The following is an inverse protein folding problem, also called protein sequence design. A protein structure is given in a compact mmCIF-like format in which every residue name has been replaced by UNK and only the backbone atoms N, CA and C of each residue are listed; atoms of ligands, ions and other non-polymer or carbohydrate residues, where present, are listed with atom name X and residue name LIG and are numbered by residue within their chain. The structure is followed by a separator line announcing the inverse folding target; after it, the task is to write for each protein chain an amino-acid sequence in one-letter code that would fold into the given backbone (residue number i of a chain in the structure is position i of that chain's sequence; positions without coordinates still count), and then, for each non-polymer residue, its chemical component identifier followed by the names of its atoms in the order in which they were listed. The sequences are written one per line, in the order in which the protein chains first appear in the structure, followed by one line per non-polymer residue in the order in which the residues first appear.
data_IF_337926707754
#
_entry.id   IF_337926707754
#
_cell.length_a   1.000
_cell.length_b   1.000
_cell.length_c   1.000
_cell.angle_alpha   90.00
_cell.angle_beta   90.00
_cell.angle_gamma   90.00
#
_symmetry.space_group_name_H-M   'P 1'
#
loop_
_entity.id
_entity.type
_entity.pdbx_description
1 polymer ?
#
# COMPACT_ATOMS: atom_id res chain seq x y z
N UNK A 1 36.00 11.10 7.82
CA UNK A 1 35.01 10.19 6.62
C UNK A 1 35.23 8.67 7.93
N UNK A 2 33.92 8.17 7.07
CA UNK A 2 34.18 6.71 7.86
C UNK A 2 33.35 6.01 6.74
N UNK A 3 33.15 5.08 7.09
CA UNK A 3 32.20 4.13 5.62
C UNK A 3 30.85 3.82 6.44
N UNK A 4 29.96 3.96 5.64
CA UNK A 4 28.71 3.25 6.11
C UNK A 4 28.44 1.79 4.44
N UNK A 5 28.78 0.73 5.54
CA UNK A 5 27.85 -0.69 4.92
C UNK A 5 26.78 -0.97 4.84
N UNK A 6 26.07 -0.86 3.03
CA UNK A 6 24.43 -1.28 3.75
C UNK A 6 24.89 -2.86 2.92
N UNK A 7 23.60 -3.94 3.63
CA UNK A 7 23.58 -5.03 2.72
C UNK A 7 22.09 -5.45 2.32
N UNK A 8 21.69 -4.89 1.19
CA UNK A 8 20.25 -5.66 1.05
C UNK A 8 19.89 -7.16 1.02
N UNK A 9 19.15 -7.10 2.00
CA UNK A 9 18.96 -9.31 1.68
C UNK A 9 17.82 -9.62 0.29
N UNK A 10 18.85 -10.31 0.23
CA UNK A 10 18.02 -11.02 -0.92
C UNK A 10 16.70 -11.45 -0.71
N UNK A 11 15.58 -10.87 -1.43
CA UNK A 11 14.01 -10.77 -1.58
C UNK A 11 13.43 -10.96 -3.00
N UNK A 12 12.61 -11.75 -2.98
CA UNK A 12 11.34 -11.64 -4.00
C UNK A 12 10.81 -10.58 -4.98
N UNK A 13 10.35 -9.95 -3.54
CA UNK A 13 9.97 -8.57 -3.54
C UNK A 13 10.74 -7.42 -3.98
N UNK A 14 10.40 -6.44 -5.22
CA UNK A 14 11.30 -5.20 -5.75
C UNK A 14 12.94 -6.63 -6.43
N UNK A 15 12.73 -8.00 -6.40
CA UNK A 15 13.97 -7.71 -6.74
C UNK A 15 14.58 -7.39 -8.16
N UNK A 16 14.28 -7.12 -9.21
CA UNK A 16 14.62 -6.92 -10.20
C UNK A 16 15.05 -5.46 -10.29
N UNK A 17 14.84 -4.76 -9.19
CA UNK A 17 14.72 -3.13 -8.87
C UNK A 17 16.08 -2.67 -8.39
N UNK A 18 16.94 -1.75 -8.39
CA UNK A 18 17.86 -1.27 -7.74
C UNK A 18 17.31 -0.63 -6.84
N UNK A 19 17.69 -0.68 -5.39
CA UNK A 19 17.52 0.59 -3.98
C UNK A 19 18.50 1.63 -4.48
N UNK A 20 17.93 2.86 -4.51
CA UNK A 20 18.93 3.97 -4.29
C UNK A 20 19.24 4.42 -3.13
N UNK A 21 20.33 4.89 -2.78
CA UNK A 21 21.01 5.57 -1.14
C UNK A 21 20.54 6.77 -1.12
N UNK A 22 20.63 7.15 -0.74
CA UNK A 22 20.64 8.87 -0.14
C UNK A 22 20.67 9.75 1.11
N UNK A 23 21.40 10.24 1.18
CA UNK A 23 21.98 10.84 2.64
C UNK A 23 21.29 12.35 2.93
N UNK A 24 21.39 13.02 3.89
CA UNK A 24 20.84 13.96 4.51
C UNK A 24 21.85 15.30 3.83
N UNK A 25 22.06 16.56 3.11
CA UNK A 25 22.65 17.11 2.88
C UNK A 25 21.75 18.38 2.56
N UNK A 26 22.29 19.14 3.66
CA UNK A 26 21.31 21.05 3.67
C UNK A 26 22.10 21.60 2.32
N UNK A 27 22.79 21.32 1.77
CA UNK A 27 23.68 22.11 1.03
C UNK A 27 23.11 21.75 -0.38
N UNK A 28 22.79 20.10 -0.51
CA UNK A 28 22.21 19.68 -1.97
C UNK A 28 20.78 20.51 -2.14
N UNK A 29 20.61 20.66 -3.71
CA UNK A 29 19.61 20.32 -4.70
C UNK A 29 18.88 19.44 -4.94
N UNK A 30 19.44 18.71 -4.80
CA UNK A 30 19.32 16.95 -5.92
C UNK A 30 18.52 16.54 -5.23
N UNK A 31 17.70 16.38 -4.49
CA UNK A 31 16.51 15.48 -3.93
C UNK A 31 16.08 15.80 -2.47
N UNK A 32 14.79 16.37 -1.95
CA UNK A 32 14.13 16.50 -0.73
C UNK A 32 12.82 14.94 -0.84
N UNK A 33 13.32 14.97 0.17
CA UNK A 33 12.60 13.41 0.68
C UNK A 33 12.11 13.90 2.07
N UNK A 34 11.02 13.89 2.16
CA UNK A 34 10.07 14.13 3.61
C UNK A 34 10.65 15.66 3.91
N UNK A 35 10.48 16.56 3.29
CA UNK A 35 11.54 18.18 3.51
C UNK A 35 12.81 17.60 3.83
N UNK A 36 13.65 16.80 3.85
CA UNK A 36 14.96 16.79 4.00
C UNK A 36 15.85 16.65 3.10
N UNK A 37 16.88 17.59 2.41
CA UNK A 37 17.37 17.72 1.27
C UNK A 37 18.30 16.77 1.77
N UNK A 38 18.75 16.59 0.39
CA UNK A 38 19.63 15.14 0.20
C UNK A 38 20.40 14.88 -0.93
N UNK A 39 21.30 13.92 -1.15
CA UNK A 39 22.13 13.78 -2.49
C UNK A 39 22.44 12.51 -2.38
N UNK A 40 22.48 11.74 -3.15
CA UNK A 40 22.78 10.58 -3.58
C UNK A 40 23.49 10.35 -3.30
N UNK A 41 24.25 8.91 -3.00
CA UNK A 41 25.33 8.24 -2.50
C UNK A 41 25.58 6.91 -3.00
N UNK A 42 25.15 6.28 -3.90
CA UNK A 42 24.66 5.11 -4.62
C UNK A 42 23.45 4.27 -4.47
N UNK A 43 23.58 3.03 -5.36
CA UNK A 43 22.78 2.27 -5.99
C UNK A 43 23.03 0.77 -4.91
N UNK A 44 22.06 -0.28 -4.76
CA UNK A 44 21.80 -1.46 -4.05
C UNK A 44 21.01 -2.30 -4.97
N UNK A 45 21.40 -3.15 -5.52
CA UNK A 45 21.02 -4.54 -5.64
C UNK A 45 20.72 -5.45 -4.77
N UNK A 46 19.93 -6.43 -5.68
CA UNK A 46 19.42 -7.51 -4.50
C UNK A 46 20.29 -8.17 -4.28
N UNK A 47 20.35 -8.49 -2.76
CA UNK A 47 21.56 -9.35 -2.24
C UNK A 47 22.97 -8.97 -1.90
N UNK A 48 22.80 -7.06 -2.87
CA UNK A 48 24.21 -6.21 -2.62
C UNK A 48 24.75 -6.22 -1.36
N UNK A 49 25.70 -6.32 -0.92
CA UNK A 49 26.31 -5.22 0.32
C UNK A 49 27.59 -4.74 -0.17
N UNK A 50 27.37 -3.05 -0.23
CA UNK A 50 28.14 -2.11 -0.45
C UNK A 50 28.57 -1.12 0.31
N UNK A 51 29.93 -0.78 0.80
CA UNK A 51 30.28 0.52 1.32
C UNK A 51 30.05 1.77 0.86
N UNK A 52 29.90 3.19 1.42
CA UNK A 52 30.12 4.55 0.65
C UNK A 52 30.55 5.33 2.17
N UNK A 53 31.21 6.43 1.26
CA UNK A 53 32.04 6.84 2.02
C UNK A 53 31.29 8.08 2.46
N UNK A 54 31.27 8.20 3.90
CA UNK A 54 30.20 9.28 4.46
C UNK A 54 30.97 10.11 5.28
N UNK A 55 30.33 11.49 6.01
CA UNK A 55 31.46 12.27 6.79
C UNK A 55 30.75 11.65 8.35
N UNK A 56 31.75 12.00 9.21
CA UNK A 56 31.47 11.86 10.65
C UNK A 56 30.17 12.61 11.70
N UNK A 57 29.25 12.87 11.28
CA UNK A 57 28.29 13.75 11.36
C UNK A 57 26.91 13.05 11.34
N UNK A 58 26.19 13.41 12.17
CA UNK A 58 24.55 12.79 12.14
C UNK A 58 23.98 13.21 11.34
N UNK A 59 23.42 12.29 10.23
CA UNK A 59 23.12 12.37 8.81
C UNK A 59 21.57 11.46 9.24
N UNK A 60 20.51 11.62 8.46
CA UNK A 60 19.65 10.58 7.55
C UNK A 60 20.33 10.04 6.93
N UNK A 61 19.89 8.59 6.90
CA UNK A 61 20.38 8.03 5.12
C UNK A 61 18.92 7.73 4.96
N UNK A 62 18.52 7.54 3.78
CA UNK A 62 17.34 7.24 3.06
C UNK A 62 17.57 5.94 1.91
N UNK A 63 16.99 5.23 1.93
CA UNK A 63 16.60 4.08 0.82
C UNK A 63 14.90 3.96 0.47
N UNK A 64 15.25 4.52 -1.12
CA UNK A 64 14.22 4.41 -1.99
C UNK A 64 14.44 4.02 -3.32
N UNK A 65 13.32 2.95 -3.99
CA UNK A 65 13.45 2.86 -5.17
C UNK A 65 13.66 4.11 -6.69
N UNK A 66 12.85 4.97 -6.21
CA UNK A 66 12.62 5.38 -7.29
C UNK A 66 12.28 7.07 -6.35
N UNK A 67 12.01 8.09 -7.76
CA UNK A 67 12.59 9.77 -7.46
C UNK A 67 10.86 10.26 -7.26
N UNK A 68 9.91 9.26 -7.96
CA UNK A 68 8.35 9.43 -8.12
C UNK A 68 7.71 9.01 -6.80
N UNK A 69 7.93 8.07 -6.20
CA UNK A 69 7.50 7.41 -4.91
C UNK A 69 8.51 8.03 -3.61
N UNK A 70 9.24 8.70 -3.62
CA UNK A 70 10.12 9.13 -3.00
C UNK A 70 9.70 9.47 -1.79
N UNK A 71 8.30 10.30 -1.29
CA UNK A 71 7.02 10.50 -0.09
C UNK A 71 6.82 9.74 0.46
N UNK A 72 6.61 8.40 0.10
CA UNK A 72 5.30 7.34 0.73
C UNK A 72 6.57 6.02 0.45
N UNK A 73 6.96 6.00 -0.78
CA UNK A 73 8.06 4.56 -0.85
C UNK A 73 9.46 4.74 -0.30
N UNK A 74 9.54 5.33 1.00
CA UNK A 74 10.67 5.41 1.70
C UNK A 74 11.11 5.22 3.19
N UNK A 75 12.15 4.82 3.57
CA UNK A 75 12.75 4.61 4.94
C UNK A 75 13.90 5.33 5.27
N UNK A 76 13.91 5.47 6.36
CA UNK A 76 15.00 6.40 6.92
C UNK A 76 16.20 5.56 7.86
N UNK A 77 17.41 5.65 7.99
CA UNK A 77 18.28 5.70 9.47
C UNK A 77 18.74 6.98 9.97
N UNK A 78 18.45 7.09 11.07
CA UNK A 78 19.04 8.39 11.69
C UNK A 78 21.15 7.04 12.47
N UNK A 79 21.94 8.19 11.79
CA UNK A 79 23.44 8.05 11.91
C UNK A 79 23.56 8.46 13.07
N UNK A 80 24.15 8.31 13.99
CA UNK A 80 24.89 9.08 14.99
C UNK A 80 26.42 9.31 14.63
N UNK A 81 26.63 10.57 14.98
CA UNK A 81 27.87 11.26 15.15
C UNK A 81 28.97 10.51 15.54
N UNK A 82 29.68 9.86 15.01
CA UNK A 82 31.34 9.17 15.19
C UNK A 82 32.29 8.87 14.31
N UNK A 83 33.19 8.51 14.01
CA UNK A 83 33.97 8.05 13.38
C UNK A 83 34.47 6.55 13.26
N UNK A 84 33.46 5.89 14.04
CA UNK A 84 32.94 4.66 14.10
C UNK A 84 32.51 4.23 12.75
N UNK A 85 32.80 2.74 11.52
CA UNK A 85 32.25 2.82 10.55
C UNK A 85 30.93 2.08 11.13
N UNK A 86 30.04 2.74 10.14
CA UNK A 86 28.64 1.71 10.63
C UNK A 86 27.77 0.47 9.22
N UNK A 87 27.21 -0.34 9.81
CA UNK A 87 26.72 -1.71 9.14
C UNK A 87 25.21 -1.55 9.34
N UNK A 88 24.78 -1.43 8.02
CA UNK A 88 23.12 -1.71 8.29
C UNK A 88 22.85 -2.87 7.29
N UNK A 89 21.82 -3.75 7.90
CA UNK A 89 21.29 -3.91 6.95
C UNK A 89 19.57 -4.02 6.23
N UNK A 90 18.96 -4.63 5.87
CA UNK A 90 17.72 -4.20 5.44
C UNK A 90 17.16 -5.26 4.06
N UNK A 91 15.64 -4.85 4.09
CA UNK A 91 15.30 -5.66 2.76
C UNK A 91 14.18 -4.86 2.20
N UNK A 92 13.00 -4.95 1.45
CA UNK A 92 12.30 -4.92 0.71
C UNK A 92 11.13 -5.58 1.52
N UNK A 93 10.13 -5.20 2.02
CA UNK A 93 8.55 -5.84 2.64
C UNK A 93 7.69 -5.31 1.55
N UNK A 94 6.99 -6.74 1.64
CA UNK A 94 5.61 -6.63 0.38
C UNK A 94 4.99 -5.46 1.34
N UNK A 95 4.85 -4.81 0.70
CA UNK A 95 3.23 -3.35 0.99
C UNK A 95 2.96 -2.93 0.14
N UNK A 96 2.06 -2.98 -0.54
CA UNK A 96 1.88 -2.47 -1.96
C UNK A 96 0.93 -1.12 -1.41
N UNK A 97 0.27 -0.65 -0.12
CA UNK A 97 -0.13 0.96 -0.33
C UNK A 97 1.49 1.93 0.74
N UNK A 98 2.72 1.24 0.43
CA UNK A 98 4.02 1.52 0.61
C UNK A 98 4.68 1.86 -0.57
N UNK A 99 4.31 0.94 -1.65
CA UNK A 99 5.55 1.04 -2.81
C UNK A 99 6.39 -0.12 -2.70
N UNK A 100 6.32 -0.93 -1.90
CA UNK A 100 7.24 -2.19 -1.21
C UNK A 100 8.20 -1.87 -0.60
N UNK A 101 8.12 -0.54 0.33
CA UNK A 101 9.58 -0.21 0.85
C UNK A 101 10.74 -1.19 1.18
N UNK A 102 11.98 -0.76 1.24
CA UNK A 102 13.05 -0.97 1.98
C UNK A 102 12.70 -0.79 3.10
N UNK A 103 13.06 -1.79 4.34
CA UNK A 103 12.76 -1.57 6.02
C UNK A 103 14.87 -2.16 5.62
N UNK A 104 15.27 -0.95 6.97
CA UNK A 104 16.37 -1.01 7.57
C UNK A 104 15.93 -2.33 9.32
N UNK A 105 16.56 -3.40 9.35
CA UNK A 105 16.07 -4.40 10.20
C UNK A 105 16.45 -3.59 11.37
N UNK A 106 15.62 -3.90 12.52
CA UNK A 106 15.92 -3.40 14.14
C UNK A 106 15.69 -1.77 13.80
N UNK A 107 15.49 -1.08 13.25
CA UNK A 107 15.02 0.18 13.02
C UNK A 107 13.53 0.43 13.73
N UNK A 108 13.74 0.48 14.78
CA UNK A 108 12.09 0.61 15.07
C UNK A 108 11.91 1.52 16.47
N UNK A 109 12.46 2.77 15.85
CA UNK A 109 12.82 4.34 16.80
C UNK A 109 10.58 4.35 16.74
N UNK A 110 10.39 5.59 17.34
CA UNK A 110 8.88 6.40 17.13
C UNK A 110 8.64 7.04 16.02
N UNK A 111 10.29 7.39 16.03
CA UNK A 111 9.81 8.54 14.62
C UNK A 111 10.12 7.80 13.48
N UNK A 112 10.75 6.62 13.37
CA UNK A 112 10.45 5.84 12.50
C UNK A 112 9.03 5.32 11.90
N UNK A 113 8.67 4.53 13.21
CA UNK A 113 6.96 4.14 12.84
C UNK A 113 6.07 4.88 12.77
N UNK A 114 6.08 6.28 13.01
CA UNK A 114 5.46 7.46 12.35
C UNK A 114 6.03 8.06 10.83
N UNK A 115 7.09 7.59 10.54
CA UNK A 115 7.09 7.86 8.84
C UNK A 115 6.44 7.11 8.20
N UNK A 116 6.71 5.81 8.52
CA UNK A 116 6.16 4.32 8.14
C UNK A 116 4.86 4.49 8.03
N UNK A 117 3.77 5.49 9.18
CA UNK A 117 2.38 5.80 9.17
C UNK A 117 2.14 6.78 7.92
N UNK A 118 3.03 7.63 8.13
CA UNK A 118 2.53 8.48 7.14
C UNK A 118 2.75 8.10 5.70
N UNK A 119 3.74 7.65 5.54
CA UNK A 119 3.96 6.87 4.38
C UNK A 119 2.89 6.20 3.84
N UNK A 120 1.91 5.22 4.46
CA UNK A 120 1.60 4.10 4.53
C UNK A 120 0.31 5.13 4.08
N UNK A 121 -0.07 5.72 4.44
CA UNK A 121 -1.59 6.60 4.40
C UNK A 121 -1.29 7.48 2.50
N UNK A 122 -0.04 8.28 2.56
CA UNK A 122 0.50 8.76 1.36
C UNK A 122 0.19 7.58 0.54
N UNK A 123 0.54 6.44 0.53
CA UNK A 123 0.79 5.40 -0.85
C UNK A 123 -0.48 5.33 -1.29
N UNK A 124 -1.66 4.45 -0.10
CA UNK A 124 -3.06 4.41 0.08
C UNK A 124 -3.81 5.85 -1.08
N UNK A 125 -3.45 6.90 -0.95
CA UNK A 125 -3.87 7.90 -1.57
C UNK A 125 -3.54 7.65 -3.11
N UNK A 126 -2.44 7.91 -3.22
CA UNK A 126 -1.99 7.49 -4.65
C UNK A 126 -2.45 5.96 -5.61
N UNK A 127 -2.36 5.18 -4.95
CA UNK A 127 -2.84 4.58 -5.16
C UNK A 127 -4.55 3.91 -5.68
N UNK A 128 -5.23 4.70 -4.89
CA UNK A 128 -6.64 5.00 -5.06
C UNK A 128 -6.97 5.91 -6.23
N UNK A 129 -5.75 7.32 -6.15
CA UNK A 129 -5.77 7.71 -7.69
C UNK A 129 -5.40 7.51 -9.03
N UNK A 130 -4.58 6.58 -8.67
CA UNK A 130 -4.00 5.63 -10.07
C UNK A 130 -5.15 4.88 -10.84
N UNK A 131 -5.79 4.08 -10.31
CA UNK A 131 -7.25 3.87 -10.67
C UNK A 131 -8.46 4.46 -10.90
N UNK A 132 -8.45 4.97 -10.12
CA UNK A 132 -10.05 6.34 -10.73
C UNK A 132 -9.82 6.93 -11.71
N UNK A 133 -8.21 7.78 -12.22
CA UNK A 133 -7.85 7.99 -13.33
C UNK A 133 -7.55 6.85 -14.66
N UNK A 134 -7.20 5.73 -14.29
CA UNK A 134 -7.35 4.83 -15.03
C UNK A 134 -8.98 4.43 -15.69
N UNK A 135 -9.69 4.42 -14.76
CA UNK A 135 -11.06 4.03 -15.05
C UNK A 135 -11.45 5.83 -15.74
N UNK A 136 -11.19 6.57 -15.43
CA UNK A 136 -11.98 7.87 -15.81
C UNK A 136 -11.09 7.88 -17.75
N UNK A 137 -10.03 7.91 -17.72
CA UNK A 137 -9.17 7.80 -18.98
C UNK A 137 -9.97 7.16 -20.22
N UNK A 138 -9.61 5.81 -19.72
CA UNK A 138 -10.07 4.79 -20.49
C UNK A 138 -11.59 4.94 -21.10
N UNK A 139 -12.34 5.43 -20.14
CA UNK A 139 -13.60 5.15 -20.72
C UNK A 139 -14.11 6.70 -21.67
N UNK A 140 -13.51 7.81 -21.43
CA UNK A 140 -13.89 8.90 -22.45
C UNK A 140 -13.49 8.28 -23.87
N UNK A 141 -12.71 7.38 -23.87
CA UNK A 141 -12.26 7.42 -25.45
C UNK A 141 -13.52 6.23 -25.88
N UNK A 142 -13.93 5.08 -25.32
CA UNK A 142 -15.11 4.82 -25.56
C UNK A 142 -16.24 4.78 -25.78
N UNK A 143 -17.06 5.87 -24.76
CA UNK A 143 -18.21 6.07 -24.39
C UNK A 143 -18.91 6.99 -25.04
N UNK A 144 -18.15 7.28 -26.06
CA UNK A 144 -18.96 7.84 -27.75
C UNK A 144 -20.28 7.16 -28.57
N UNK A 145 -19.91 5.44 -28.46
CA UNK A 145 -20.53 4.60 -29.38
C UNK A 145 -21.43 3.76 -29.22
N UNK A 146 -21.84 3.55 -27.34
CA UNK A 146 -22.76 2.68 -26.77
C UNK A 146 -24.05 2.93 -25.81
N UNK A 147 -25.54 2.95 -26.27
CA UNK A 147 -26.08 2.98 -24.87
C UNK A 147 -26.46 1.59 -24.56
N UNK A 148 -25.72 1.54 -23.04
CA UNK A 148 -25.69 0.27 -22.29
C UNK A 148 -27.17 -0.27 -21.96
N UNK A 149 -27.07 -1.65 -22.29
CA UNK A 149 -28.30 -2.34 -21.82
C UNK A 149 -28.60 -2.68 -19.99
N UNK A 150 -29.41 -2.68 -19.47
CA UNK A 150 -28.68 -2.50 -17.85
C UNK A 150 -27.45 -3.62 -17.42
N UNK A 151 -27.08 -3.19 -16.29
CA UNK A 151 -25.72 -3.98 -15.87
C UNK A 151 -26.24 -5.59 -15.53
N UNK A 152 -25.98 -6.66 -15.66
CA UNK A 152 -26.25 -7.81 -15.63
C UNK A 152 -24.97 -8.50 -14.57
N UNK A 153 -25.53 -9.57 -14.07
CA UNK A 153 -24.69 -10.31 -12.45
C UNK A 153 -23.46 -11.31 -13.21
N UNK A 154 -22.33 -10.63 -13.01
CA UNK A 154 -21.33 -11.36 -13.49
C UNK A 154 -20.64 -12.11 -12.35
N UNK A 155 -19.97 -13.38 -12.34
CA UNK A 155 -18.47 -13.73 -11.57
C UNK A 155 -17.29 -12.95 -11.85
N UNK A 156 -16.55 -13.43 -11.10
CA UNK A 156 -14.94 -13.12 -10.70
C UNK A 156 -14.55 -14.01 -10.34
N UNK A 157 -13.47 -14.38 -10.43
CA UNK A 157 -13.01 -15.53 -9.50
C UNK A 157 -10.85 -14.72 -9.66
N UNK A 158 -10.79 -15.50 -8.41
CA UNK A 158 -9.00 -14.84 -8.34
C UNK A 158 -8.80 -15.16 -6.72
N UNK A 159 -7.40 -16.46 -7.25
CA UNK A 159 -7.17 -16.93 -6.02
C UNK A 159 -7.90 -17.38 -5.31
N UNK A 160 -8.69 -18.43 -5.61
CA UNK A 160 -9.87 -19.12 -5.06
C UNK A 160 -10.92 -18.59 -4.04
N UNK A 161 -11.10 -17.20 -4.24
CA UNK A 161 -11.99 -16.04 -4.12
C UNK A 161 -13.06 -15.93 -5.15
N UNK A 162 -14.22 -15.87 -5.24
CA UNK A 162 -15.64 -16.01 -6.11
C UNK A 162 -16.21 -14.48 -5.42
N UNK A 163 -16.78 -13.41 -6.24
CA UNK A 163 -17.80 -12.40 -5.87
C UNK A 163 -18.37 -12.24 -7.21
N UNK A 164 -19.56 -11.99 -7.29
CA UNK A 164 -20.74 -11.99 -7.81
C UNK A 164 -21.11 -10.20 -8.10
N UNK A 165 -20.76 -9.72 -9.16
CA UNK A 165 -20.99 -7.96 -9.42
C UNK A 165 -21.36 -7.71 -10.62
N UNK A 166 -21.55 -6.61 -11.22
CA UNK A 166 -22.15 -6.60 -12.65
C UNK A 166 -21.04 -6.59 -13.63
N UNK A 167 -21.62 -6.65 -14.86
CA UNK A 167 -20.28 -6.83 -16.25
C UNK A 167 -19.57 -5.54 -16.44
N UNK A 168 -20.26 -4.72 -16.11
CA UNK A 168 -19.82 -3.44 -15.95
C UNK A 168 -18.30 -3.42 -14.96
N UNK A 169 -17.84 -4.02 -14.50
CA UNK A 169 -16.74 -4.30 -13.82
C UNK A 169 -15.65 -4.82 -14.78
N UNK A 170 -14.38 -4.37 -14.90
CA UNK A 170 -13.28 -4.85 -15.18
C UNK A 170 -12.42 -4.95 -14.65
N UNK A 171 -11.53 -6.12 -14.83
CA UNK A 171 -10.10 -6.57 -14.38
C UNK A 171 -9.12 -5.55 -14.68
N UNK A 172 -8.31 -4.96 -13.29
CA UNK A 172 -7.35 -4.15 -14.03
C UNK A 172 -6.16 -4.74 -13.21
N UNK A 173 -4.94 -4.84 -13.33
CA UNK A 173 -4.02 -5.34 -13.26
C UNK A 173 -3.20 -3.82 -12.22
N UNK A 174 -2.89 -4.43 -10.86
CA UNK A 174 -2.56 -3.12 -9.86
C UNK A 174 -1.53 -4.26 -8.63
N UNK A 175 -0.54 -3.68 -8.83
CA UNK A 175 0.92 -4.30 -8.36
C UNK A 175 0.78 -4.77 -6.99
N UNK A 176 0.44 -5.81 -6.30
CA UNK A 176 0.07 -5.95 -4.47
C UNK A 176 -0.91 -6.07 -3.90
N UNK A 177 -2.15 -6.53 -5.40
CA UNK A 177 -3.64 -7.08 -4.44
C UNK A 177 -3.19 -8.40 -4.91
N UNK A 178 -4.00 -9.25 -4.65
CA UNK A 178 -4.58 -10.49 -5.22
C UNK A 178 -5.76 -10.50 -6.73
N UNK A 179 -6.65 -9.44 -6.22
CA UNK A 179 -7.13 -9.03 -7.31
C UNK A 179 -7.89 -7.86 -7.52
N UNK A 180 -7.93 -6.84 -8.66
CA UNK A 180 -8.63 -5.22 -8.95
C UNK A 180 -9.38 -5.18 -9.79
N UNK A 181 -10.42 -4.52 -9.72
CA UNK A 181 -11.46 -4.43 -10.25
C UNK A 181 -12.12 -3.06 -10.47
N UNK A 182 -12.76 -2.24 -11.45
CA UNK A 182 -13.16 -1.00 -11.45
C UNK A 182 -14.31 -0.86 -12.71
N UNK A 183 -15.64 0.28 -11.89
CA UNK A 183 -16.62 0.07 -12.82
C UNK A 183 -16.55 1.93 -13.13
N UNK A 184 -17.09 2.38 -13.31
CA UNK A 184 -16.91 3.65 -13.56
C UNK A 184 -17.36 4.60 -12.32
N UNK A 185 -17.85 4.02 -11.53
CA UNK A 185 -17.88 4.40 -9.92
C UNK A 185 -17.89 3.67 -9.01
N UNK A 186 -17.31 2.42 -9.55
CA UNK A 186 -17.01 1.96 -7.51
C UNK A 186 -15.74 1.35 -8.39
N UNK A 187 -14.65 1.10 -7.37
CA UNK A 187 -13.95 0.25 -7.55
C UNK A 187 -13.42 -0.76 -6.31
N UNK A 188 -13.28 -2.27 -6.84
CA UNK A 188 -12.47 -3.14 -6.00
C UNK A 188 -11.18 -3.77 -5.68
N UNK A 189 -10.82 -3.54 -4.40
CA UNK A 189 -9.66 -4.11 -3.77
C UNK A 189 -9.48 -5.58 -3.14
N UNK A 190 -8.61 -6.60 -3.60
CA UNK A 190 -8.43 -7.68 -3.40
C UNK A 190 -7.36 -8.19 -2.75
N UNK A 191 -7.22 -8.22 -1.33
CA UNK A 191 -6.43 -8.72 -0.94
C UNK A 191 -6.07 -10.08 -0.28
N UNK A 192 -5.63 -11.23 -0.15
CA UNK A 192 -5.25 -12.33 0.75
C UNK A 192 -3.91 -12.38 1.32
N UNK A 193 -3.68 -12.47 2.32
CA UNK A 193 -2.51 -12.51 3.79
C UNK A 193 -2.70 -14.08 4.05
N UNK A 194 -2.05 -14.69 3.49
CA UNK A 194 -1.59 -16.17 3.96
C UNK A 194 -1.52 -16.26 5.75
N UNK A 195 -1.71 -16.79 6.53
CA UNK A 195 -0.99 -17.08 7.63
C UNK A 195 0.34 -17.76 7.45
N UNK A 196 0.86 -18.18 6.46
CA UNK A 196 2.34 -17.93 6.52
C UNK A 196 3.24 -16.88 6.96
N UNK A 197 2.70 -15.35 6.38
CA UNK A 197 3.29 -14.04 6.76
C UNK A 197 3.57 -13.62 7.74
N UNK A 198 3.03 -14.67 8.89
CA UNK A 198 2.82 -14.06 10.64
C UNK A 198 2.36 -14.93 11.46
N UNK A 199 3.89 -15.52 12.49
CA UNK A 199 2.93 -16.38 13.04
C UNK A 199 2.15 -15.81 14.21
N UNK A 200 1.68 -17.36 14.52
CA UNK A 200 0.06 -16.26 15.27
C UNK A 200 -0.96 -16.07 14.97
N UNK A 201 -0.62 -15.27 13.88
CA UNK A 201 -1.76 -14.82 12.89
C UNK A 201 -3.11 -15.79 12.73
N UNK A 202 -2.68 -16.68 12.54
CA UNK A 202 -3.81 -17.63 12.51
C UNK A 202 -4.89 -18.08 13.92
N UNK A 203 -4.41 -17.23 15.01
CA UNK A 203 -5.37 -17.46 15.98
C UNK A 203 -6.14 -16.04 16.54
N UNK A 204 -5.90 -15.34 15.74
CA UNK A 204 -6.45 -13.68 15.75
C UNK A 204 -8.30 -13.71 15.39
N UNK A 205 -8.76 -12.71 15.83
CA UNK A 205 -10.02 -12.68 15.38
C UNK A 205 -10.67 -11.31 14.21
N UNK A 206 -11.22 -11.53 13.51
CA UNK A 206 -11.45 -10.64 12.60
C UNK A 206 -11.34 -9.31 13.11
N UNK A 207 -11.84 -9.15 14.37
CA UNK A 207 -12.20 -7.46 15.18
C UNK A 207 -10.63 -7.28 15.20
N UNK A 208 -9.74 -8.24 15.86
CA UNK A 208 -7.77 -8.21 15.80
C UNK A 208 -7.42 -7.86 14.73
N UNK A 209 -7.72 -8.56 13.54
CA UNK A 209 -7.22 -8.08 12.41
C UNK A 209 -7.66 -6.60 12.24
N UNK A 210 -8.75 -6.44 11.87
CA UNK A 210 -9.72 -5.06 11.67
C UNK A 210 -8.82 -4.27 12.34
N UNK A 211 -8.26 -4.41 14.00
CA UNK A 211 -7.35 -3.57 14.74
C UNK A 211 -5.92 -3.78 14.14
N UNK A 212 -5.81 -4.67 13.61
CA UNK A 212 -4.53 -4.52 13.23
C UNK A 212 -4.25 -3.77 12.08
N UNK A 213 -5.02 -3.54 11.22
CA UNK A 213 -5.99 -3.02 9.46
C UNK A 213 -5.49 -1.76 9.94
N UNK A 214 -6.14 -1.10 11.08
CA UNK A 214 -6.18 0.29 11.62
C UNK A 214 -5.12 0.50 12.25
N UNK A 215 -4.47 -0.14 12.84
CA UNK A 215 -2.94 0.38 13.29
C UNK A 215 -1.97 0.35 12.46
N UNK A 216 -1.52 -0.50 11.31
CA UNK A 216 -0.72 -0.64 9.91
C UNK A 216 -0.77 0.22 9.00
N UNK A 217 -1.66 0.92 8.93
CA UNK A 217 -3.02 1.74 7.78
C UNK A 217 -2.86 2.75 8.36
N UNK A 218 -2.67 3.28 9.69
CA UNK A 218 -2.65 4.62 10.55
C UNK A 218 -4.11 4.90 10.49
N UNK A 219 -5.39 4.33 10.20
CA UNK A 219 -7.27 4.71 10.45
C UNK A 219 -7.17 4.80 11.49
N UNK A 220 -7.79 5.71 11.72
CA UNK A 220 -8.02 6.34 13.06
C UNK A 220 -9.35 4.90 13.45
N UNK A 221 -9.04 4.15 14.60
CA UNK A 221 -10.33 3.51 14.95
C UNK A 221 -11.70 3.57 14.25
N UNK A 222 -12.40 2.67 13.39
CA UNK A 222 -13.82 3.21 13.42
C UNK A 222 -14.95 2.03 13.72
N UNK A 223 -16.14 1.92 14.09
CA UNK A 223 -16.87 0.87 14.18
C UNK A 223 -16.81 -0.55 13.43
N UNK A 224 -16.24 -1.20 14.20
CA UNK A 224 -16.36 -2.76 13.66
C UNK A 224 -18.09 -3.03 13.46
N UNK A 225 -18.55 -3.26 12.16
CA UNK A 225 -19.90 -3.40 11.99
C UNK A 225 -20.05 -5.31 11.85
N UNK A 226 -20.84 -5.38 12.30
CA UNK A 226 -21.46 -7.14 12.13
C UNK A 226 -23.01 -7.26 11.58
N UNK A 227 -23.11 -7.51 10.39
CA UNK A 227 -24.63 -7.54 9.84
C UNK A 227 -24.74 -8.64 7.95
N UNK A 228 -25.53 -9.77 8.81
CA UNK A 228 -25.87 -10.60 7.69
C UNK A 228 -24.71 -11.60 7.42
N UNK A 229 -23.95 -12.27 8.25
CA UNK A 229 -22.78 -12.61 8.35
C UNK A 229 -21.35 -11.71 8.21
N UNK A 230 -21.38 -11.06 7.26
CA UNK A 230 -20.63 -9.52 7.36
C UNK A 230 -19.71 -9.10 8.56
N UNK A 231 -18.64 -9.04 8.31
CA UNK A 231 -17.73 -8.44 9.15
C UNK A 231 -17.27 -7.21 8.77
N UNK A 232 -17.27 -5.83 8.54
CA UNK A 232 -16.90 -4.79 8.17
C UNK A 232 -16.68 -3.09 8.63
N UNK A 233 -15.99 -2.29 7.99
CA UNK A 233 -16.15 -1.42 8.64
C UNK A 233 -15.88 -0.32 7.32
N UNK A 234 -16.35 0.85 7.56
CA UNK A 234 -16.67 2.27 6.60
C UNK A 234 -15.57 3.56 7.27
N UNK A 235 -14.95 4.15 6.31
CA UNK A 235 -14.25 5.20 6.70
C UNK A 235 -14.31 5.96 5.27
N UNK A 236 -13.99 7.28 5.65
CA UNK A 236 -13.72 8.60 4.56
C UNK A 236 -12.36 8.60 4.18
N UNK A 237 -11.73 8.97 3.11
CA UNK A 237 -10.75 9.73 2.89
C UNK A 237 -10.69 10.56 2.25
N UNK A 238 -10.21 11.77 2.08
CA UNK A 238 -10.06 13.29 1.31
C UNK A 238 -8.83 13.19 0.69
N UNK A 239 -9.15 13.31 -0.89
CA UNK A 239 -8.18 13.36 -1.65
C UNK A 239 -7.58 14.75 -1.89
N UNK A 240 -6.27 14.93 -1.24
CA UNK A 240 -5.75 16.30 -1.60
C UNK A 240 -5.82 17.11 -2.72
N UNK A 241 -5.20 15.76 -3.98
CA UNK A 241 -5.20 15.94 -5.40
C UNK A 241 -6.12 16.20 -6.29
N UNK A 242 -7.43 15.38 -5.83
CA UNK A 242 -8.46 15.80 -6.23
C UNK A 242 -9.35 16.80 -5.78
N UNK A 243 -9.63 17.20 -4.77
CA UNK A 243 -10.16 17.65 -3.48
C UNK A 243 -11.36 16.98 -3.78
N UNK A 244 -11.15 15.71 -3.31
CA UNK A 244 -12.65 14.92 -3.54
C UNK A 244 -12.22 13.51 -2.02
N UNK A 245 -13.77 13.90 -1.69
CA UNK A 245 -13.70 12.88 -0.60
C UNK A 245 -13.96 11.00 -0.97
N UNK A 246 -13.57 10.37 -0.50
CA UNK A 246 -14.19 8.46 -1.05
C UNK A 246 -14.63 8.10 0.52
N UNK A 247 -15.68 7.35 -0.28
CA UNK A 247 -15.71 6.62 0.90
C UNK A 247 -15.83 4.99 0.75
N UNK A 248 -15.09 4.27 1.73
CA UNK A 248 -14.84 3.18 1.72
C UNK A 248 -15.61 1.86 2.29
N UNK A 249 -15.57 0.83 1.50
CA UNK A 249 -16.48 -0.22 2.49
C UNK A 249 -15.80 -1.60 2.54
N UNK A 250 -15.13 -2.03 3.75
CA UNK A 250 -13.84 -2.99 3.75
C UNK A 250 -14.06 -4.00 4.67
N UNK A 251 -14.56 -5.27 4.14
CA UNK A 251 -14.69 -6.44 4.25
C UNK A 251 -13.75 -7.61 4.64
N UNK A 252 -14.20 -7.93 5.67
CA UNK A 252 -13.16 -8.85 6.02
C UNK A 252 -13.53 -10.34 6.46
N UNK A 253 -12.73 -11.57 6.01
CA UNK A 253 -13.03 -12.95 5.82
C UNK A 253 -11.81 -13.49 6.67
N UNK A 254 -12.01 -14.50 6.55
CA UNK A 254 -11.36 -15.67 7.48
C UNK A 254 -11.44 -16.91 7.09
N UNK A 255 -10.68 -17.56 6.36
CA UNK A 255 -10.30 -18.71 5.47
C UNK A 255 -8.94 -19.96 6.06
N UNK A 256 -9.31 -21.09 6.13
CA UNK A 256 -8.58 -21.89 6.74
C UNK A 256 -7.12 -21.43 6.45
N UNK A 257 -6.16 -20.89 5.65
CA UNK A 257 -5.31 -20.73 5.58
C UNK A 257 -4.86 -18.83 5.41
N UNK A 258 -6.48 -18.15 5.24
CA UNK A 258 -5.37 -16.72 4.83
C UNK A 258 -6.41 -15.77 5.65
N UNK A 259 -6.65 -14.51 5.77
CA UNK A 259 -7.07 -13.26 6.04
C UNK A 259 -7.29 -12.90 4.85
N UNK A 260 -8.97 -12.66 4.83
CA UNK A 260 -9.07 -11.60 2.84
C UNK A 260 -9.72 -9.78 3.31
N UNK A 261 -9.53 -9.14 3.13
CA UNK A 261 -9.53 -7.82 2.55
C UNK A 261 -10.19 -7.88 1.36
N UNK A 262 -11.32 -7.39 1.48
CA UNK A 262 -12.02 -6.92 0.03
C UNK A 262 -12.67 -5.75 0.69
N UNK A 263 -12.46 -4.83 -0.23
CA UNK A 263 -12.32 -3.31 0.01
C UNK A 263 -13.00 -2.88 -1.13
N UNK A 264 -14.40 -1.71 -1.19
CA UNK A 264 -14.51 -1.24 -1.98
C UNK A 264 -14.61 0.38 -1.79
N UNK A 265 -14.56 1.12 -3.07
CA UNK A 265 -14.29 2.23 -3.01
C UNK A 265 -15.09 2.88 -4.02
N UNK A 266 -16.04 4.29 -3.70
CA UNK A 266 -16.88 5.22 -4.46
C UNK A 266 -16.52 6.78 -3.95
N UNK A 267 -16.83 7.75 -4.69
CA UNK A 267 -16.62 9.08 -4.45
C UNK A 267 -17.85 9.40 -3.58
N UNK A 268 -17.41 9.72 -2.03
CA UNK A 268 -18.56 10.15 -1.16
C UNK A 268 -19.90 10.88 -1.45
N UNK A 269 -20.02 11.49 -2.56
CA UNK A 269 -21.21 11.97 -3.05
C UNK A 269 -21.74 10.69 -3.73
N UNK A 270 -21.58 9.85 -4.37
CA UNK A 270 -22.57 8.60 -4.80
C UNK A 270 -22.60 6.71 -3.64
N UNK A 271 -21.70 7.85 -2.33
CA UNK A 271 -21.88 6.63 -1.55
C UNK A 271 -23.35 6.19 -0.90
N UNK A 272 -23.92 6.74 -0.63
CA UNK A 272 -25.21 6.51 -0.36
C UNK A 272 -26.21 5.62 -1.53
N UNK A 273 -25.76 6.12 -2.83
CA UNK A 273 -26.15 5.21 -3.89
C UNK A 273 -25.43 3.95 -3.93
N UNK A 274 -24.40 3.45 -4.16
CA UNK A 274 -23.62 2.24 -4.10
C UNK A 274 -23.89 1.17 -2.63
N UNK A 275 -24.55 1.79 -1.78
CA UNK A 275 -24.05 1.25 -0.36
C UNK A 275 -24.72 -0.19 -0.22
N UNK A 276 -26.38 -0.16 -1.16
CA UNK A 276 -27.12 -1.65 -0.96
C UNK A 276 -26.59 -2.54 -1.99
N UNK A 277 -25.90 -1.99 -2.98
CA UNK A 277 -24.84 -2.60 -3.75
C UNK A 277 -23.90 -3.73 -3.42
N UNK A 278 -22.99 -2.58 -2.98
CA UNK A 278 -21.73 -2.76 -2.13
C UNK A 278 -21.92 -3.94 -1.40
N UNK A 279 -22.78 -3.96 -0.29
CA UNK A 279 -23.37 -5.07 0.78
C UNK A 279 -24.18 -6.39 -0.17
N UNK A 280 -24.58 -6.18 -1.13
CA UNK A 280 -24.59 -7.39 -1.92
C UNK A 280 -23.86 -7.91 -2.56
N UNK A 281 -23.08 -7.15 -3.22
CA UNK A 281 -21.79 -8.03 -4.06
C UNK A 281 -20.92 -8.39 -2.79
N UNK A 282 -20.52 -7.42 -1.58
CA UNK A 282 -19.94 -8.09 -0.61
C UNK A 282 -20.56 -9.91 0.34
N UNK A 283 -21.95 -9.74 0.05
CA UNK A 283 -22.79 -11.07 0.52
C UNK A 283 -22.45 -12.02 -0.49
N UNK A 284 -22.23 -12.32 -1.85
CA UNK A 284 -21.68 -12.81 -2.78
C UNK A 284 -20.63 -13.57 -2.84
N UNK A 285 -19.79 -13.12 -1.74
CA UNK A 285 -18.10 -13.51 -1.50
C UNK A 285 -18.22 -14.54 -1.05
N UNK A 286 -17.42 -15.63 -1.90
CA UNK A 286 -17.16 -17.28 -1.69
C UNK A 286 -15.70 -17.82 -1.59
N UNK A 287 -15.40 -18.77 -1.27
CA UNK A 287 -14.01 -19.52 -1.21
C UNK A 287 -14.00 -20.64 -1.28
N UNK A 288 -13.39 -20.70 -2.33
CA UNK A 288 -13.23 -22.87 -2.86
C UNK A 288 -12.04 -23.26 -2.27
#
# INVERSE_FOLDING_TARGET
MRNLTIKREKTFTASLMKMKVYIEDPASDELVINDTPCRKIGELKNGEEKAFQISENSAKVFVIADKLSKDYCNEYYQLPEGQEDVFLIGKNLFNPANGNAFRFAGNNTEAVSVNRKKNTVRGSVILVIALIIGGIIGYFLSDALFSPAPPEDKAFSADGMTITMTDEFKETEFEGFTATYESRDVALFVIKEPFTLAEGIENITLEEYAGLIFKNNGIEPTEIKKEDGLTYFEYEFLNPDLNETFSYFSFIFKTDDSFWLIQFATAKKNAEEYRADILSWAKSVSFN
#
